data_IF_445325600236
#
_entry.id   IF_445325600236
#
_cell.length_a   1.000
_cell.length_b   1.000
_cell.length_c   1.000
_cell.angle_alpha   90.00
_cell.angle_beta   90.00
_cell.angle_gamma   90.00
#
_symmetry.space_group_name_H-M   'P 1'
#
loop_
_entity.id
_entity.type
_entity.pdbx_description
1 polymer ?
#
# COMPACT_ATOMS: atom_id res chain seq x y z
N UNK A 1 67.04 49.43 1.46
CA UNK A 1 68.21 48.17 1.94
C UNK A 1 67.78 47.55 2.70
N UNK A 2 68.02 45.93 2.33
CA UNK A 2 69.01 45.15 2.81
C UNK A 2 67.39 44.03 3.21
N UNK A 3 67.02 42.66 3.23
CA UNK A 3 67.81 41.80 2.71
C UNK A 3 67.08 40.30 3.48
N UNK A 4 66.55 39.73 2.44
CA UNK A 4 66.20 37.95 3.17
C UNK A 4 65.11 37.52 4.29
N UNK A 5 64.41 36.78 4.42
CA UNK A 5 64.82 35.01 4.28
C UNK A 5 63.20 34.68 4.32
N UNK A 6 63.12 33.75 3.38
CA UNK A 6 63.26 32.43 2.61
C UNK A 6 62.50 31.12 3.30
N UNK A 7 61.51 30.57 2.69
CA UNK A 7 60.85 29.53 2.19
C UNK A 7 60.29 28.52 3.64
N UNK A 8 58.98 27.80 3.48
CA UNK A 8 59.04 26.81 2.64
C UNK A 8 57.36 26.84 1.94
N UNK A 9 57.47 25.88 1.12
CA UNK A 9 56.21 24.86 0.55
C UNK A 9 54.47 25.15 0.65
N UNK A 10 54.17 25.71 -1.01
CA UNK A 10 54.04 24.57 -1.50
C UNK A 10 53.10 23.62 -1.18
N UNK A 11 51.22 23.97 -1.80
CA UNK A 11 50.58 22.75 -2.46
C UNK A 11 49.04 23.05 -2.19
N UNK A 12 48.56 23.24 -3.02
CA UNK A 12 47.33 23.14 -3.52
C UNK A 12 46.13 22.92 -2.78
N UNK A 13 44.82 23.47 -2.67
CA UNK A 13 44.00 23.64 -3.59
C UNK A 13 42.71 24.16 -4.01
N UNK A 14 42.49 24.22 -4.98
CA UNK A 14 41.47 24.83 -5.24
C UNK A 14 40.23 23.96 -5.20
N UNK A 15 38.90 24.18 -5.22
CA UNK A 15 37.66 23.41 -5.35
C UNK A 15 36.93 23.10 -4.05
N UNK A 16 35.73 23.58 -3.72
CA UNK A 16 34.24 23.58 -2.98
C UNK A 16 33.49 24.06 -3.09
N UNK A 17 32.86 24.29 -4.56
CA UNK A 17 31.10 24.51 -4.77
C UNK A 17 30.32 23.44 -5.85
N UNK A 18 29.99 22.29 -4.98
CA UNK A 18 29.30 21.66 -5.92
C UNK A 18 28.95 20.58 -5.42
N UNK A 19 27.97 20.27 -4.40
CA UNK A 19 27.43 18.93 -3.30
C UNK A 19 25.91 19.07 -2.94
N UNK A 20 25.35 19.04 -3.96
CA UNK A 20 23.61 18.97 -3.56
C UNK A 20 23.12 18.46 -4.79
N UNK A 21 22.40 17.42 -4.95
CA UNK A 21 22.28 16.16 -5.66
C UNK A 21 23.61 15.14 -5.95
N UNK A 22 22.79 14.29 -4.73
CA UNK A 22 23.52 12.26 -5.12
C UNK A 22 23.02 11.85 -3.93
N UNK A 23 21.95 10.89 -4.38
CA UNK A 23 22.04 9.53 -3.38
C UNK A 23 20.60 8.85 -3.80
N UNK A 24 20.97 8.87 -5.42
CA UNK A 24 19.53 7.98 -6.05
C UNK A 24 19.93 7.70 -7.05
N UNK A 25 21.10 7.00 -7.28
CA UNK A 25 21.82 5.92 -8.22
C UNK A 25 22.85 4.80 -7.96
N UNK A 26 21.89 4.14 -7.61
CA UNK A 26 22.67 2.53 -7.10
C UNK A 26 22.35 1.85 -8.54
N UNK A 27 22.65 1.96 -9.38
CA UNK A 27 22.74 1.63 -11.02
C UNK A 27 24.06 1.49 -11.81
N UNK A 28 24.19 0.48 -11.40
CA UNK A 28 25.75 -0.28 -11.76
C UNK A 28 25.43 -0.39 -12.85
N UNK A 29 26.22 0.01 -14.38
CA UNK A 29 26.63 -0.24 -15.34
C UNK A 29 27.95 -1.36 -15.10
N UNK A 30 27.30 -2.58 -14.96
CA UNK A 30 27.93 -3.64 -15.16
C UNK A 30 27.31 -4.27 -16.47
N UNK A 31 27.87 -5.03 -17.54
CA UNK A 31 27.68 -5.03 -18.92
C UNK A 31 26.65 -6.33 -19.18
N UNK A 32 25.85 -5.80 -20.01
CA UNK A 32 25.60 -6.60 -21.06
C UNK A 32 24.98 -7.94 -21.07
N UNK A 33 23.95 -8.23 -19.65
CA UNK A 33 22.47 -9.24 -20.08
C UNK A 33 21.28 -7.76 -19.45
N UNK A 34 20.10 -8.90 -20.29
CA UNK A 34 18.81 -7.74 -19.90
C UNK A 34 18.57 -8.09 -18.75
N UNK A 35 18.42 -7.68 -17.77
CA UNK A 35 18.09 -7.62 -16.53
C UNK A 35 16.53 -8.63 -16.42
N UNK A 36 15.55 -8.60 -17.08
CA UNK A 36 14.40 -8.91 -17.81
C UNK A 36 14.66 -10.86 -18.68
N UNK A 37 14.37 -11.57 -18.10
CA UNK A 37 14.39 -12.62 -18.75
C UNK A 37 12.77 -12.71 -19.97
N UNK A 38 11.62 -12.14 -20.10
CA UNK A 38 10.98 -11.67 -20.42
C UNK A 38 10.14 -10.66 -20.64
N UNK A 39 9.21 -10.31 -22.01
CA UNK A 39 8.96 -9.18 -22.19
C UNK A 39 7.18 -9.51 -22.10
N UNK A 40 6.05 -8.90 -21.68
CA UNK A 40 4.79 -8.53 -22.34
C UNK A 40 4.63 -7.90 -22.31
N UNK A 41 3.92 -7.37 -23.64
CA UNK A 41 3.39 -6.34 -24.58
C UNK A 41 2.14 -6.91 -25.16
N UNK A 42 1.16 -5.93 -25.47
CA UNK A 42 0.14 -6.03 -26.45
C UNK A 42 0.13 -6.73 -27.44
N UNK A 43 -0.13 -7.66 -28.14
CA UNK A 43 -0.19 -7.96 -29.98
C UNK A 43 -0.03 -6.87 -30.70
N UNK A 44 0.77 -6.71 -31.73
CA UNK A 44 1.29 -5.70 -32.36
C UNK A 44 2.35 -4.54 -31.98
N UNK A 45 2.50 -4.48 -30.60
CA UNK A 45 3.66 -3.62 -30.25
C UNK A 45 4.68 -3.72 -30.44
N UNK A 46 5.22 -2.62 -30.83
CA UNK A 46 6.70 -2.64 -31.54
C UNK A 46 7.62 -2.80 -30.17
N UNK A 47 8.54 -4.20 -30.35
CA UNK A 47 9.61 -3.97 -29.29
C UNK A 47 10.33 -2.65 -29.57
N UNK A 48 10.79 -1.72 -28.27
CA UNK A 48 11.75 -1.22 -28.37
C UNK A 48 13.04 -1.62 -28.68
N UNK A 49 14.20 -1.84 -29.36
CA UNK A 49 15.16 -2.15 -30.15
C UNK A 49 15.51 -3.06 -28.75
N UNK A 50 15.89 -3.03 -27.21
CA UNK A 50 16.69 -3.00 -26.80
C UNK A 50 15.63 -4.42 -25.78
N UNK A 51 14.97 -4.83 -26.43
CA UNK A 51 13.98 -6.00 -25.25
C UNK A 51 14.13 -7.11 -26.67
N UNK A 52 14.37 -6.64 -28.21
CA UNK A 52 13.89 -7.84 -29.14
C UNK A 52 14.50 -8.82 -29.12
N UNK A 53 15.77 -9.19 -28.24
CA UNK A 53 15.77 -10.60 -27.63
C UNK A 53 15.45 -11.31 -26.49
N UNK A 54 14.19 -11.16 -26.06
CA UNK A 54 13.44 -11.35 -25.13
C UNK A 54 12.78 -12.26 -25.81
N UNK A 55 12.05 -13.41 -24.72
CA UNK A 55 10.75 -13.94 -25.17
C UNK A 55 9.90 -13.37 -25.08
N UNK A 56 8.56 -13.20 -25.94
CA UNK A 56 7.61 -12.72 -25.35
C UNK A 56 6.26 -13.22 -25.33
N UNK A 57 5.37 -12.49 -24.05
CA UNK A 57 3.77 -12.64 -24.18
C UNK A 57 2.56 -11.74 -24.29
N UNK A 58 1.66 -11.78 -24.43
CA UNK A 58 0.44 -11.55 -24.73
C UNK A 58 -0.05 -10.92 -23.40
N UNK A 59 0.50 -11.88 -22.05
CA UNK A 59 -0.52 -11.96 -20.87
C UNK A 59 0.98 -11.96 -19.89
N UNK A 60 0.90 -11.25 -19.07
CA UNK A 60 1.50 -11.76 -17.68
C UNK A 60 1.78 -12.80 -16.87
N UNK A 61 -0.17 -13.50 -17.03
CA UNK A 61 0.03 -14.55 -16.40
C UNK A 61 0.71 -15.53 -17.07
N UNK A 62 0.69 -15.55 -18.50
CA UNK A 62 1.38 -16.29 -19.20
C UNK A 62 2.50 -16.35 -18.78
N UNK A 63 3.94 -15.32 -18.93
CA UNK A 63 5.08 -14.64 -18.63
C UNK A 63 5.29 -15.88 -17.44
N UNK A 64 4.70 -15.47 -16.56
CA UNK A 64 4.85 -16.18 -14.98
C UNK A 64 4.61 -17.52 -14.86
N UNK A 65 3.71 -18.42 -15.82
CA UNK A 65 3.66 -19.59 -16.17
C UNK A 65 4.72 -20.66 -16.91
N UNK A 66 5.18 -19.38 -17.79
CA UNK A 66 6.42 -19.85 -18.47
C UNK A 66 7.73 -19.66 -17.35
N UNK A 67 7.47 -19.17 -16.42
CA UNK A 67 8.54 -19.79 -15.36
C UNK A 67 9.52 -18.86 -15.44
N UNK A 68 9.11 -17.65 -15.64
CA UNK A 68 10.12 -16.07 -15.76
C UNK A 68 9.65 -15.43 -14.19
N UNK A 69 10.73 -14.54 -14.03
CA UNK A 69 11.22 -14.10 -12.58
C UNK A 69 11.13 -12.65 -13.21
N UNK A 70 11.82 -12.11 -14.33
CA UNK A 70 12.34 -10.81 -14.09
C UNK A 70 11.82 -10.29 -15.59
N UNK A 71 10.22 -9.73 -14.90
CA UNK A 71 9.48 -9.72 -16.68
C UNK A 71 9.17 -8.47 -16.80
N UNK A 72 9.34 -7.40 -18.00
CA UNK A 72 9.00 -6.12 -18.24
C UNK A 72 7.96 -6.44 -19.03
N UNK A 73 7.23 -5.12 -18.66
CA UNK A 73 5.73 -4.97 -19.33
C UNK A 73 5.57 -4.22 -19.53
N UNK A 74 5.42 -3.82 -21.29
CA UNK A 74 5.23 -2.90 -21.65
C UNK A 74 3.46 -2.38 -21.78
N UNK A 75 3.52 -0.68 -21.94
CA UNK A 75 2.54 -0.01 -21.52
C UNK A 75 1.39 -0.35 -22.34
N UNK A 76 0.09 -0.55 -21.65
CA UNK A 76 -1.13 -1.16 -21.97
C UNK A 76 -1.93 -1.63 -20.76
N UNK A 77 -3.12 -1.73 -21.30
CA UNK A 77 -4.54 -2.90 -20.19
C UNK A 77 -4.47 -3.84 -20.74
N UNK A 78 -4.14 -4.83 -19.11
CA UNK A 78 -4.21 -6.33 -19.23
C UNK A 78 -5.08 -6.17 -18.24
N UNK A 79 -6.23 -6.94 -18.68
CA UNK A 79 -7.59 -7.06 -17.89
C UNK A 79 -6.96 -8.55 -17.60
N UNK A 80 -6.49 -8.58 -16.03
CA UNK A 80 -5.83 -10.21 -15.39
C UNK A 80 -6.10 -10.34 -13.78
N UNK A 81 -6.14 -11.36 -13.77
CA UNK A 81 -6.29 -11.73 -12.73
C UNK A 81 -4.93 -12.49 -12.25
N UNK A 82 -3.84 -11.91 -11.35
CA UNK A 82 -3.00 -12.51 -11.20
C UNK A 82 -2.41 -13.52 -9.61
N UNK A 83 -1.94 -14.29 -9.66
CA UNK A 83 -1.08 -15.23 -8.53
C UNK A 83 0.04 -14.87 -8.83
N UNK A 84 1.29 -14.17 -7.79
CA UNK A 84 2.19 -14.34 -7.97
C UNK A 84 2.99 -15.45 -6.63
N UNK A 85 3.40 -16.93 -6.87
CA UNK A 85 3.75 -17.91 -5.94
C UNK A 85 5.08 -18.03 -5.77
N UNK A 86 5.67 -17.56 -6.50
CA UNK A 86 7.23 -17.73 -6.86
C UNK A 86 8.14 -16.94 -6.21
N UNK A 87 9.03 -16.88 -5.54
CA UNK A 87 9.88 -15.88 -4.52
C UNK A 87 11.00 -15.24 -5.98
N UNK A 88 11.33 -14.06 -5.61
CA UNK A 88 11.96 -13.02 -5.82
C UNK A 88 11.57 -13.00 -7.63
N UNK A 89 9.72 -12.79 -7.81
CA UNK A 89 9.46 -12.22 -8.77
C UNK A 89 9.58 -10.63 -9.16
N UNK A 90 10.03 -10.24 -9.86
CA UNK A 90 9.77 -8.79 -10.30
C UNK A 90 9.06 -8.42 -11.40
N UNK A 91 7.94 -7.59 -11.41
CA UNK A 91 7.48 -7.08 -12.72
C UNK A 91 7.52 -5.61 -12.53
N UNK A 92 8.29 -5.29 -13.86
CA UNK A 92 8.46 -3.66 -14.22
C UNK A 92 7.72 -3.08 -15.61
N UNK A 93 7.22 -2.07 -15.04
CA UNK A 93 6.00 -1.44 -16.09
C UNK A 93 7.62 -0.33 -16.52
N UNK A 94 7.30 -0.32 -18.24
CA UNK A 94 7.97 0.16 -19.49
C UNK A 94 7.22 1.45 -19.59
N UNK A 95 8.11 2.76 -19.63
CA UNK A 95 7.42 3.65 -20.07
C UNK A 95 6.75 4.86 -19.00
N UNK A 96 6.53 5.77 -19.25
CA UNK A 96 5.93 7.05 -18.40
C UNK A 96 4.58 6.63 -18.10
N UNK A 97 3.84 6.47 -18.78
CA UNK A 97 2.63 5.85 -18.15
C UNK A 97 2.77 4.65 -17.75
N UNK A 98 2.66 4.11 -16.53
CA UNK A 98 2.69 2.49 -16.25
C UNK A 98 1.51 1.63 -16.84
N UNK A 99 1.75 0.47 -17.06
CA UNK A 99 0.79 -0.72 -17.61
C UNK A 99 -0.02 -0.94 -16.31
N UNK A 100 -1.34 -0.89 -16.85
CA UNK A 100 -2.45 -1.02 -16.22
C UNK A 100 -2.52 -2.46 -15.64
N UNK A 101 -2.94 -3.27 -14.85
CA UNK A 101 -3.52 -4.22 -14.58
C UNK A 101 -4.69 -4.11 -13.88
N UNK A 102 -5.67 -4.85 -14.27
CA UNK A 102 -7.32 -4.67 -13.69
C UNK A 102 -8.29 -5.76 -14.09
N UNK A 103 -8.47 -5.82 -13.18
CA UNK A 103 -9.84 -6.82 -13.09
C UNK A 103 -10.85 -6.42 -11.76
N UNK A 104 -12.15 -6.87 -12.03
CA UNK A 104 -13.30 -6.41 -11.09
C UNK A 104 -14.00 -7.38 -10.74
N UNK A 105 -13.49 -7.98 -9.70
CA UNK A 105 -14.16 -9.00 -9.10
C UNK A 105 -14.62 -8.52 -7.19
N UNK A 106 -15.48 -8.53 -6.64
CA UNK A 106 -15.72 -8.41 -5.30
C UNK A 106 -15.82 -9.76 -4.47
N UNK A 107 -16.26 -9.42 -3.25
CA UNK A 107 -16.10 -10.48 -2.28
C UNK A 107 -17.14 -11.22 -2.63
N UNK A 108 -18.36 -10.95 -2.78
CA UNK A 108 -19.63 -11.26 -2.72
C UNK A 108 -19.82 -12.68 -4.28
N UNK A 109 -18.76 -12.33 -5.09
CA UNK A 109 -18.73 -13.04 -6.05
C UNK A 109 -16.58 -14.10 -5.73
N UNK A 110 -15.74 -13.32 -4.94
CA UNK A 110 -14.69 -13.99 -5.54
C UNK A 110 -14.19 -14.76 -4.74
N UNK A 111 -15.33 -15.80 -3.92
CA UNK A 111 -14.22 -16.71 -2.85
C UNK A 111 -13.45 -17.87 -3.64
N UNK A 112 -14.08 -18.22 -4.61
CA UNK A 112 -13.85 -19.03 -5.70
C UNK A 112 -12.29 -19.08 -6.52
N UNK A 113 -12.12 -17.80 -6.27
CA UNK A 113 -10.53 -17.08 -6.34
C UNK A 113 -9.10 -17.34 -5.40
N UNK A 114 -9.71 -17.61 -4.08
CA UNK A 114 -8.85 -18.05 -3.00
C UNK A 114 -9.29 -19.62 -2.76
N UNK A 115 -7.45 -19.79 -2.00
CA UNK A 115 -7.65 -21.21 -1.32
C UNK A 115 -8.47 -21.92 -0.39
N UNK A 116 -8.84 -20.45 0.13
CA UNK A 116 -9.95 -21.21 1.68
C UNK A 116 -11.55 -20.48 1.26
N UNK A 117 -12.07 -20.16 -0.43
CA UNK A 117 -13.07 -19.53 -0.58
C UNK A 117 -14.09 -18.66 0.01
N UNK A 118 -12.18 -17.40 0.44
CA UNK A 118 -12.86 -16.03 0.77
C UNK A 118 -12.90 -15.14 -0.20
N UNK A 119 -13.95 -14.67 0.33
CA UNK A 119 -14.57 -13.56 -0.58
C UNK A 119 -13.95 -12.54 -1.01
N UNK A 120 -12.54 -11.70 0.13
CA UNK A 120 -12.59 -10.86 -0.03
C UNK A 120 -10.99 -11.12 -0.27
N UNK A 121 -10.03 -11.71 -0.10
CA UNK A 121 -8.95 -11.84 -0.18
C UNK A 121 -9.06 -12.26 -1.83
N UNK A 122 -10.17 -13.38 -1.99
CA UNK A 122 -10.61 -13.69 -3.44
C UNK A 122 -10.47 -12.44 -4.60
N UNK A 123 -11.28 -11.36 -4.08
CA UNK A 123 -11.40 -10.17 -5.33
C UNK A 123 -10.05 -9.55 -5.46
N UNK A 124 -9.32 -10.06 -4.83
CA UNK A 124 -7.74 -9.32 -5.60
C UNK A 124 -7.22 -9.21 -6.98
N UNK A 125 -7.04 -8.26 -7.48
CA UNK A 125 -6.45 -8.42 -8.83
C UNK A 125 -5.48 -9.16 -9.23
N UNK A 126 -4.40 -8.43 -7.73
CA UNK A 126 -2.85 -9.03 -8.06
C UNK A 126 -2.74 -9.78 -6.42
N UNK A 127 -2.63 -11.04 -6.66
CA UNK A 127 -2.20 -11.73 -5.33
C UNK A 127 -0.81 -11.88 -5.25
N UNK A 128 -0.08 -11.72 -4.06
CA UNK A 128 1.65 -12.02 -3.49
C UNK A 128 1.29 -12.88 -2.67
N UNK A 129 1.60 -14.42 -2.58
CA UNK A 129 1.88 -15.10 -2.20
C UNK A 129 3.09 -16.00 -2.11
N UNK A 130 4.02 -15.12 -1.98
CA UNK A 130 5.78 -15.37 -2.70
C UNK A 130 6.72 -13.97 -1.94
N UNK A 131 8.04 -14.64 -1.33
CA UNK A 131 8.93 -13.51 -0.73
C UNK A 131 9.96 -12.80 -1.82
N UNK A 132 10.14 -11.96 -1.26
CA UNK A 132 11.21 -10.87 -2.47
C UNK A 132 10.45 -10.02 -3.98
N UNK A 133 9.12 -10.41 -3.37
CA UNK A 133 8.82 -9.60 -5.12
C UNK A 133 8.90 -8.25 -5.41
N UNK A 134 8.82 -8.16 -6.43
CA UNK A 134 9.12 -6.31 -6.69
C UNK A 134 8.16 -6.00 -7.83
N UNK A 135 7.57 -4.91 -7.40
CA UNK A 135 6.27 -4.02 -8.39
C UNK A 135 7.23 -2.90 -8.86
N UNK A 136 7.15 -2.73 -9.75
CA UNK A 136 7.60 -1.12 -10.22
C UNK A 136 7.16 -0.50 -11.26
N UNK A 137 6.69 0.36 -11.24
CA UNK A 137 5.81 1.52 -12.21
C UNK A 137 4.83 0.52 -12.98
N UNK A 138 3.76 0.07 -11.84
CA UNK A 138 2.35 -0.80 -12.60
C UNK A 138 1.21 -0.28 -11.62
N UNK A 139 0.29 0.08 -12.74
CA UNK A 139 -0.89 0.83 -12.02
C UNK A 139 -1.75 -0.77 -11.65
N UNK A 140 -2.29 -0.36 -10.92
CA UNK A 140 -2.91 -1.70 -10.12
C UNK A 140 -4.45 -1.69 -9.84
N UNK A 141 -5.19 -1.96 -10.18
CA UNK A 141 -6.63 -1.55 -10.21
C UNK A 141 -7.70 -2.60 -9.91
N UNK A 142 -8.41 -2.80 -9.04
CA UNK A 142 -9.93 -3.20 -8.99
C UNK A 142 -10.58 -2.64 -9.85
N UNK A 143 -11.38 -2.65 -10.81
CA UNK A 143 -12.03 -1.90 -11.61
C UNK A 143 -13.96 -2.20 -11.45
N UNK A 144 -14.19 -3.05 -9.90
CA UNK A 144 -15.05 -2.91 -9.28
C UNK A 144 -15.91 -1.68 -9.29
N UNK A 145 -17.41 -1.69 -10.30
CA UNK A 145 -18.03 0.12 -10.08
C UNK A 145 -18.71 0.02 -8.76
N UNK A 146 -17.93 0.39 -7.94
CA UNK A 146 -17.85 0.52 -6.80
C UNK A 146 -19.30 1.87 -6.28
N UNK A 147 -18.94 2.85 -7.22
CA UNK A 147 -19.94 4.08 -7.23
C UNK A 147 -21.36 3.95 -7.29
N UNK A 148 -21.16 3.15 -8.54
CA UNK A 148 -23.07 2.67 -8.74
C UNK A 148 -23.33 2.35 -7.50
N UNK A 149 -22.88 0.65 -6.85
CA UNK A 149 -23.30 0.14 -6.54
C UNK A 149 -23.41 0.66 -4.74
N UNK A 150 -22.74 1.44 -4.40
CA UNK A 150 -22.82 1.86 -3.20
C UNK A 150 -24.05 3.62 -3.25
N UNK A 151 -24.48 3.58 -4.54
CA UNK A 151 -25.09 4.92 -4.65
C UNK A 151 -26.89 4.52 -4.39
N UNK A 152 -27.21 2.76 -4.48
CA UNK A 152 -28.54 2.19 -4.41
C UNK A 152 -28.69 2.20 -2.95
N UNK A 153 -30.05 2.20 -3.00
CA UNK A 153 -30.25 1.46 -1.89
C UNK A 153 -30.09 0.56 -1.10
N UNK A 154 -30.30 0.11 0.34
CA UNK A 154 -30.00 -1.19 0.63
C UNK A 154 -30.99 -2.31 0.15
N UNK A 155 -32.28 -2.24 -0.19
CA UNK A 155 -33.12 -2.77 -0.22
C UNK A 155 -33.40 -2.98 -2.20
N UNK A 156 -32.45 -2.26 -2.59
CA UNK A 156 -32.36 -2.17 -4.26
C UNK A 156 -32.33 -3.89 -4.68
N UNK A 157 -32.81 -4.23 -5.15
CA UNK A 157 -32.46 -5.50 -5.81
C UNK A 157 -30.74 -5.77 -6.72
N UNK A 158 -30.71 -4.89 -7.47
CA UNK A 158 -29.54 -4.72 -8.27
C UNK A 158 -28.39 -4.35 -6.92
N UNK A 159 -28.30 -3.70 -6.11
CA UNK A 159 -27.62 -3.83 -5.21
C UNK A 159 -26.80 -5.41 -4.67
N UNK A 160 -25.16 -5.27 -5.13
CA UNK A 160 -24.46 -6.54 -4.43
C UNK A 160 -23.95 -6.19 -2.86
N UNK A 161 -24.19 -7.39 -2.26
CA UNK A 161 -23.45 -7.29 -1.01
C UNK A 161 -22.41 -8.04 -1.12
N UNK A 162 -21.48 -7.66 0.08
CA UNK A 162 -20.01 -7.73 -0.03
C UNK A 162 -19.14 -7.63 -0.83
N UNK A 163 -19.47 -6.22 -1.06
CA UNK A 163 -19.12 -4.81 -2.06
C UNK A 163 -17.26 -4.85 -1.73
N UNK A 164 -16.50 -5.30 -0.94
CA UNK A 164 -15.36 -5.32 -1.21
C UNK A 164 -14.31 -5.47 -2.18
N UNK A 165 -13.43 -4.91 -2.88
CA UNK A 165 -12.89 -5.09 -3.69
C UNK A 165 -11.29 -4.53 -3.66
N UNK A 166 -10.64 -6.03 -3.62
CA UNK A 166 -9.56 -5.48 -3.36
C UNK A 166 -8.47 -4.86 -4.77
N UNK A 167 -7.24 -4.34 -4.59
CA UNK A 167 -6.40 -4.34 -5.81
C UNK A 167 -5.49 -5.13 -5.45
N UNK A 168 -4.82 -5.27 -4.36
CA UNK A 168 -3.69 -5.79 -4.15
C UNK A 168 -3.48 -6.87 -2.72
N UNK A 169 -3.60 -7.88 -2.83
CA UNK A 169 -3.40 -8.79 -1.62
C UNK A 169 -1.83 -9.06 -1.38
N UNK A 170 -1.29 -8.87 -0.60
CA UNK A 170 -0.01 -9.43 0.27
C UNK A 170 -1.15 -10.31 0.90
N UNK A 171 -1.37 -11.72 0.88
CA UNK A 171 -0.90 -13.00 1.38
C UNK A 171 -0.21 -13.76 2.13
N UNK A 172 -0.53 -14.63 2.92
CA UNK A 172 0.46 -15.08 4.52
C UNK A 172 1.26 -15.58 4.15
N UNK A 173 1.84 -16.10 2.88
CA UNK A 173 3.47 -16.48 2.32
C UNK A 173 4.12 -15.22 1.75
N UNK A 174 3.46 -13.67 1.47
CA UNK A 174 4.19 -12.56 1.28
C UNK A 174 5.18 -12.07 2.16
N UNK A 175 5.76 -11.87 1.71
CA UNK A 175 7.15 -11.10 2.74
C UNK A 175 8.46 -11.09 1.97
N UNK A 176 8.82 -9.36 2.51
CA UNK A 176 10.07 -8.79 1.83
C UNK A 176 9.08 -7.91 0.16
N UNK A 177 7.98 -7.98 0.42
CA UNK A 177 7.19 -7.28 -0.83
C UNK A 177 7.64 -5.94 -0.68
N UNK A 178 8.27 -5.65 -1.97
CA UNK A 178 8.51 -3.89 -2.73
C UNK A 178 7.59 -3.52 -3.89
N UNK A 179 6.76 -2.58 -3.49
CA UNK A 179 6.77 -1.76 -4.19
C UNK A 179 6.74 -0.04 -4.79
N UNK A 180 6.90 0.19 -6.04
CA UNK A 180 7.60 1.78 -6.19
C UNK A 180 7.29 1.86 -7.54
N UNK A 181 7.27 3.35 -7.11
CA UNK A 181 6.39 4.56 -8.37
C UNK A 181 4.94 3.48 -9.08
N UNK A 182 4.60 3.13 -8.26
CA UNK A 182 3.65 2.35 -8.60
C UNK A 182 1.89 3.22 -8.36
N UNK A 183 0.77 3.01 -8.52
CA UNK A 183 -0.61 3.21 -8.41
C UNK A 183 -1.83 1.79 -7.92
N UNK A 184 -2.13 2.16 -6.59
CA UNK A 184 -2.93 0.78 -6.66
C UNK A 184 -4.17 1.76 -6.30
N UNK A 185 -5.15 0.90 -7.42
CA UNK A 185 -6.11 2.27 -7.50
C UNK A 185 -7.77 1.00 -6.84
N UNK A 186 -8.45 1.33 -6.15
CA UNK A 186 -9.56 0.84 -5.72
C UNK A 186 -10.76 1.39 -4.64
N UNK A 187 -11.69 1.11 -4.22
CA UNK A 187 -12.46 1.78 -3.17
C UNK A 187 -12.38 1.41 -2.25
N UNK A 188 -13.23 0.47 -1.61
CA UNK A 188 -13.36 -0.41 -0.53
C UNK A 188 -12.18 -2.04 -0.45
N UNK A 189 -11.58 -1.90 0.87
CA UNK A 189 -10.93 -2.78 0.77
C UNK A 189 -9.42 -2.70 -0.03
N UNK A 190 -8.94 -1.80 -0.81
CA UNK A 190 -7.96 -1.51 -2.14
C UNK A 190 -6.90 -2.41 -1.95
N UNK A 191 -6.07 -2.31 -0.53
CA UNK A 191 -4.46 -3.07 -0.34
C UNK A 191 -5.18 -3.82 1.12
N UNK A 192 -4.77 -5.52 0.70
CA UNK A 192 -4.96 -6.31 2.09
C UNK A 192 -3.25 -6.54 2.38
N UNK A 193 -2.76 -6.04 3.17
CA UNK A 193 -1.53 -6.68 3.74
C UNK A 193 -2.00 -7.80 4.99
N UNK A 194 -2.17 -9.12 4.13
CA UNK A 194 -2.55 -10.38 5.42
C UNK A 194 -1.15 -10.78 5.32
N UNK A 195 0.27 -10.79 4.91
CA UNK A 195 1.17 -11.23 5.41
C UNK A 195 2.57 -10.84 6.13
N UNK A 196 3.60 -11.13 5.60
CA UNK A 196 4.96 -10.42 6.38
C UNK A 196 5.08 -8.72 5.90
N UNK A 197 6.10 -8.97 5.67
CA UNK A 197 6.96 -7.36 5.55
C UNK A 197 6.58 -6.86 4.26
N UNK A 198 6.04 -5.86 4.08
CA UNK A 198 5.74 -4.37 2.64
C UNK A 198 6.37 -3.35 3.11
N UNK A 199 7.04 -2.73 1.39
CA UNK A 199 7.39 -1.65 1.89
C UNK A 199 6.70 -0.99 0.00
N UNK A 200 5.75 0.32 0.20
CA UNK A 200 5.66 0.99 -0.67
C UNK A 200 6.21 2.50 -0.74
N UNK A 201 6.63 2.72 -2.08
CA UNK A 201 7.51 4.08 -1.85
C UNK A 201 7.61 5.11 -3.72
N UNK A 202 7.34 6.19 -3.22
CA UNK A 202 6.63 7.12 -4.13
C UNK A 202 6.03 6.63 -4.88
N UNK A 203 4.98 5.69 -3.69
CA UNK A 203 3.40 5.15 -4.70
C UNK A 203 2.07 5.83 -4.40
N UNK A 204 1.34 5.89 -5.12
CA UNK A 204 -0.24 6.41 -5.17
C UNK A 204 -0.97 5.05 -4.73
N UNK A 205 -1.95 5.39 -3.17
CA UNK A 205 -2.98 4.48 -3.18
C UNK A 205 -4.30 5.07 -3.10
N UNK A 206 -5.12 4.52 -3.75
CA UNK A 206 -6.26 5.35 -4.00
C UNK A 206 -7.59 4.16 -3.56
N UNK A 207 -8.44 4.97 -2.35
CA UNK A 207 -9.84 4.06 -1.91
C UNK A 207 -10.91 4.76 -0.79
N UNK A 208 -11.45 4.14 -0.62
CA UNK A 208 -13.12 5.19 0.44
C UNK A 208 -12.91 4.34 2.08
N UNK A 209 -13.48 2.88 1.90
CA UNK A 209 -13.57 2.35 3.30
C UNK A 209 -12.46 1.20 3.51
N UNK A 210 -11.33 1.32 4.43
CA UNK A 210 -10.69 0.38 4.89
C UNK A 210 -9.83 0.09 3.92
N UNK A 211 -9.47 0.86 2.93
CA UNK A 211 -8.42 0.87 1.70
C UNK A 211 -7.33 0.28 1.81
N UNK A 212 -6.43 0.72 3.15
CA UNK A 212 -5.25 -0.01 3.51
C UNK A 212 -5.60 -1.00 4.58
N UNK A 213 -5.44 -2.34 4.86
CA UNK A 213 -6.04 -2.78 5.59
C UNK A 213 -5.29 -4.47 5.61
N UNK A 214 -5.32 -4.94 6.85
CA UNK A 214 -4.26 -6.43 7.35
C UNK A 214 -3.79 -6.25 8.38
N UNK A 215 -3.02 -7.86 9.11
CA UNK A 215 -2.31 -7.38 10.32
C UNK A 215 -0.76 -7.62 9.76
N UNK A 216 -0.37 -7.58 8.47
CA UNK A 216 1.29 -7.02 8.01
C UNK A 216 1.59 -5.90 8.80
N UNK A 217 2.98 -6.35 8.38
CA UNK A 217 3.70 -4.86 8.13
C UNK A 217 3.71 -4.51 6.99
N UNK A 218 3.18 -3.04 6.68
CA UNK A 218 3.07 -2.42 5.65
C UNK A 218 3.74 -1.20 5.73
N UNK A 219 4.84 -0.74 5.60
CA UNK A 219 5.50 1.07 5.48
C UNK A 219 5.04 1.72 3.97
N UNK A 220 4.29 2.41 4.31
CA UNK A 220 3.94 3.96 2.85
C UNK A 220 4.71 4.70 3.12
N UNK A 221 6.22 4.85 2.04
CA UNK A 221 7.33 5.97 2.59
C UNK A 221 6.81 6.80 1.49
N UNK A 222 7.01 8.00 1.39
CA UNK A 222 6.86 9.18 0.75
C UNK A 222 5.51 8.92 -0.43
N UNK A 223 4.38 8.12 -0.03
CA UNK A 223 3.31 7.65 -0.67
C UNK A 223 2.05 9.07 -0.54
N UNK A 224 1.56 9.52 -1.79
CA UNK A 224 0.00 9.92 -1.92
C UNK A 224 -1.18 8.76 -1.58
N UNK A 225 -1.81 8.92 -0.30
CA UNK A 225 -2.37 8.16 0.03
C UNK A 225 -4.01 9.10 0.02
N UNK A 226 -4.79 8.68 -0.94
CA UNK A 226 -5.39 9.34 -1.81
C UNK A 226 -7.15 8.93 -1.28
N UNK A 227 -8.07 9.62 -0.91
CA UNK A 227 -9.56 9.56 -0.49
C UNK A 227 -10.02 9.61 -1.25
N UNK A 228 -11.07 8.71 -1.77
CA UNK A 228 -12.20 8.83 -3.27
C UNK A 228 -13.90 8.92 -2.16
N UNK A 229 -14.10 9.31 -3.24
CA UNK A 229 -16.00 9.76 -2.90
C UNK A 229 -16.75 8.61 -2.66
N UNK A 230 -17.77 8.64 -2.26
CA UNK A 230 -18.97 7.25 -1.87
C UNK A 230 -20.21 7.69 -2.87
N UNK A 231 -20.66 6.58 -3.65
CA UNK A 231 -21.69 6.86 -4.51
C UNK A 231 -22.57 7.68 -3.67
N UNK A 232 -23.26 7.40 -2.40
CA UNK A 232 -24.16 8.53 -1.80
C UNK A 232 -23.84 9.71 -1.19
N UNK A 233 -24.46 10.83 -1.54
CA UNK A 233 -24.50 12.02 -1.14
C UNK A 233 -24.05 12.05 0.07
N UNK A 234 -23.00 12.71 0.66
CA UNK A 234 -22.73 13.04 1.77
C UNK A 234 -23.94 13.93 2.50
N UNK A 235 -23.92 13.47 3.99
CA UNK A 235 -24.58 13.93 4.78
C UNK A 235 -23.56 14.59 6.03
N UNK A 236 -23.77 15.45 6.63
CA UNK A 236 -23.20 16.18 7.85
C UNK A 236 -23.26 15.25 8.96
N UNK A 237 -21.72 15.44 9.08
CA UNK A 237 -21.78 14.19 10.30
C UNK A 237 -21.37 12.65 9.90
N UNK A 238 -21.39 12.56 8.70
CA UNK A 238 -21.51 10.78 8.18
C UNK A 238 -19.83 10.61 8.07
N UNK A 239 -19.30 9.93 8.13
CA UNK A 239 -18.01 8.98 7.76
C UNK A 239 -17.94 8.58 6.51
N UNK A 240 -17.34 9.26 5.47
CA UNK A 240 -17.07 8.84 4.01
C UNK A 240 -16.47 7.37 3.90
N UNK A 241 -14.75 7.48 4.57
CA UNK A 241 -14.36 6.83 4.95
C UNK A 241 -13.24 6.61 5.88
N UNK A 242 -12.12 5.18 5.95
CA UNK A 242 -11.39 4.94 6.80
C UNK A 242 -10.24 4.65 6.18
N UNK A 243 -8.63 5.39 6.06
CA UNK A 243 -7.57 5.53 5.60
C UNK A 243 -7.03 4.10 5.80
N UNK A 244 -6.89 3.35 7.07
CA UNK A 244 -6.61 2.40 7.30
C UNK A 244 -7.66 1.67 8.27
N UNK A 245 -7.60 -0.11 8.17
CA UNK A 245 -8.11 -0.70 8.91
C UNK A 245 -7.24 -1.97 9.65
N UNK A 246 -6.13 -1.69 10.31
CA UNK A 246 -5.05 -2.68 10.51
C UNK A 246 -5.49 -3.87 11.55
N UNK A 247 -5.29 -4.83 11.59
CA UNK A 247 -5.31 -5.98 12.25
C UNK A 247 -4.34 -6.63 12.78
N UNK A 248 -3.48 -5.95 13.29
CA UNK A 248 -2.31 -6.32 13.41
C UNK A 248 -2.31 -7.14 14.85
N UNK A 249 -1.45 -8.59 14.83
CA UNK A 249 -1.71 -9.33 16.41
C UNK A 249 -0.85 -8.18 17.15
N UNK A 250 -1.07 -8.26 18.17
CA UNK A 250 -0.92 -7.41 19.56
C UNK A 250 1.20 -8.09 19.85
N UNK A 251 1.26 -9.07 19.58
CA UNK A 251 3.14 -9.89 19.57
C UNK A 251 3.91 -8.95 18.33
N UNK A 252 3.15 -8.57 17.73
CA UNK A 252 3.48 -7.90 16.56
C UNK A 252 3.95 -6.30 16.38
N UNK A 253 5.07 -5.32 16.79
CA UNK A 253 5.42 -4.08 17.56
C UNK A 253 4.48 -3.06 16.28
N UNK A 254 4.33 -3.52 15.05
CA UNK A 254 3.87 -2.38 14.12
C UNK A 254 3.13 -3.03 13.17
N UNK A 255 2.23 -2.76 12.56
CA UNK A 255 1.24 -2.78 11.40
C UNK A 255 1.93 -2.08 10.48
N UNK A 256 0.64 -0.88 9.92
CA UNK A 256 0.32 -0.19 9.04
C UNK A 256 1.22 0.96 9.63
N UNK A 257 2.58 1.16 8.72
CA UNK A 257 3.30 2.79 9.07
C UNK A 257 3.33 3.76 7.82
N UNK A 258 2.81 4.59 8.20
CA UNK A 258 2.80 6.07 6.64
C UNK A 258 3.85 7.10 7.21
N UNK A 259 4.94 7.04 6.71
CA UNK A 259 6.05 7.88 6.69
C UNK A 259 5.93 8.88 5.57
N UNK A 260 6.60 10.39 5.62
CA UNK A 260 7.00 11.40 4.91
C UNK A 260 5.87 11.73 3.52
N UNK A 261 4.92 11.06 3.89
CA UNK A 261 3.34 11.07 2.99
C UNK A 261 2.50 11.68 2.89
N UNK A 262 1.07 11.64 2.35
CA UNK A 262 0.44 13.02 2.13
C UNK A 262 -0.74 12.49 2.18
N UNK A 263 -1.97 12.39 2.76
CA UNK A 263 -3.44 12.24 2.83
C UNK A 263 -3.99 13.38 2.17
N UNK A 264 -4.19 12.79 0.84
CA UNK A 264 -5.01 13.64 -0.32
C UNK A 264 -6.62 13.38 -0.40
N UNK A 265 -7.10 14.06 -1.51
CA UNK A 265 -8.60 13.27 -1.82
C UNK A 265 -8.92 14.14 -2.97
N UNK A 266 -10.11 12.92 -3.60
CA UNK A 266 -10.74 12.96 -4.96
C UNK A 266 -11.63 14.52 -4.47
N UNK A 267 -12.02 15.48 -5.65
CA UNK A 267 -12.85 16.10 -5.73
C UNK A 267 -14.47 15.68 -5.54
N UNK A 268 -14.97 16.25 -4.37
CA UNK A 268 -16.43 15.73 -3.55
C UNK A 268 -15.86 15.15 -2.88
N UNK A 269 -14.85 14.73 -2.19
CA UNK A 269 -14.44 14.00 -1.04
C UNK A 269 -14.99 15.49 0.20
N UNK A 270 -16.19 15.32 1.61
CA UNK A 270 -16.36 16.65 1.92
C UNK A 270 -15.42 16.61 3.63
N UNK A 271 -14.55 17.93 3.70
CA UNK A 271 -13.94 18.70 5.09
C UNK A 271 -14.22 17.79 6.26
N UNK A 272 -13.95 17.38 7.09
CA UNK A 272 -14.06 16.34 8.28
C UNK A 272 -14.67 15.13 8.24
N UNK A 273 -14.82 14.16 7.36
CA UNK A 273 -15.38 13.03 6.39
C UNK A 273 -14.26 11.83 6.36
N UNK A 274 -13.36 11.46 6.75
CA UNK A 274 -12.68 10.23 7.01
C UNK A 274 -11.74 10.52 7.78
N UNK A 275 -11.90 8.95 8.37
CA UNK A 275 -10.48 8.56 9.42
C UNK A 275 -9.02 8.20 9.35
N UNK A 276 -8.70 8.74 10.09
CA UNK A 276 -7.00 7.62 10.29
C UNK A 276 -7.30 6.36 9.94
N UNK A 277 -8.23 5.61 10.63
CA UNK A 277 -8.35 4.10 10.64
C UNK A 277 -9.25 4.03 11.75
N UNK A 278 -9.27 3.12 11.91
CA UNK A 278 -10.32 1.54 12.37
C UNK A 278 -10.46 0.56 12.80
N UNK A 279 -10.21 0.12 14.21
CA UNK A 279 -9.40 -1.30 14.37
C UNK A 279 -10.23 -2.27 13.69
N UNK A 280 -9.29 -3.21 13.30
CA UNK A 280 -10.36 -4.32 12.72
C UNK A 280 -9.71 -5.60 13.10
N UNK A 281 -10.90 -6.04 14.17
CA UNK A 281 -10.88 -7.53 14.58
C UNK A 281 -11.23 -8.27 14.17
N UNK A 282 -10.59 -9.55 12.78
CA UNK A 282 -11.04 -10.03 12.12
C UNK A 282 -12.02 -11.53 13.00
N UNK A 283 -12.78 -12.02 12.05
CA UNK A 283 -13.67 -12.55 12.93
C UNK A 283 -13.34 -14.06 12.34
N UNK A 284 -12.06 -14.90 13.50
CA UNK A 284 -11.47 -15.86 13.59
C UNK A 284 -12.52 -16.79 14.21
N UNK A 285 -12.15 -18.38 13.97
CA UNK A 285 -12.49 -19.43 14.64
C UNK A 285 -11.44 -20.01 15.49
N UNK A 286 -11.78 -20.06 17.30
CA UNK A 286 -11.45 -20.24 18.05
C UNK A 286 -11.65 -22.07 18.63
N UNK A 287 -11.19 -22.00 19.86
CA UNK A 287 -11.82 -23.43 20.37
C UNK A 287 -12.87 -23.19 20.76
N UNK A 288 -13.32 -22.39 21.45
CA UNK A 288 -14.20 -21.88 22.25
C UNK A 288 -15.43 -20.80 21.27
N UNK A 289 -15.43 -21.09 20.18
CA UNK A 289 -16.12 -20.12 18.97
C UNK A 289 -15.71 -19.66 18.22
N UNK A 290 -16.61 -18.54 17.35
CA UNK A 290 -16.63 -18.26 16.24
C UNK A 290 -16.56 -16.22 16.24
N UNK A 291 -15.54 -15.30 16.44
CA UNK A 291 -15.53 -14.16 16.98
C UNK A 291 -14.53 -13.14 16.55
N UNK A 292 -14.87 -12.09 17.21
CA UNK A 292 -13.89 -11.19 16.57
C UNK A 292 -12.56 -11.37 17.39
N UNK A 293 -11.07 -11.14 16.79
CA UNK A 293 -10.02 -12.00 17.52
C UNK A 293 -9.73 -10.84 18.57
N UNK A 294 -9.83 -10.97 19.23
CA UNK A 294 -9.20 -10.36 20.98
C UNK A 294 -7.55 -9.68 20.50
N UNK A 295 -7.25 -10.57 20.49
CA UNK A 295 -5.52 -10.20 19.64
C UNK A 295 -4.67 -9.25 18.86
N UNK A 296 -5.98 -9.47 17.47
CA UNK A 296 -6.33 -8.37 16.53
C UNK A 296 -5.70 -6.90 17.36
N UNK A 297 -5.08 -6.40 18.00
CA UNK A 297 -5.12 -4.97 18.64
C UNK A 297 -4.29 -4.19 17.53
N UNK A 298 -4.88 -3.94 16.25
CA UNK A 298 -4.04 -3.03 15.37
C UNK A 298 -3.42 -2.02 15.68
N UNK A 299 -2.37 -1.97 14.63
CA UNK A 299 -1.46 -1.07 14.83
C UNK A 299 -0.95 -0.11 13.69
N UNK A 300 -1.85 1.28 13.61
CA UNK A 300 -1.41 2.53 12.35
C UNK A 300 -0.42 3.64 13.25
N UNK A 301 0.44 3.81 12.82
CA UNK A 301 1.25 4.85 12.87
C UNK A 301 1.36 6.01 11.57
N UNK A 302 1.12 7.53 11.86
CA UNK A 302 1.30 8.24 10.98
C UNK A 302 2.82 9.09 11.20
N UNK A 303 3.26 9.10 10.35
CA UNK A 303 4.92 10.12 11.16
C UNK A 303 5.38 10.72 10.07
N UNK A 304 5.38 12.25 10.53
CA UNK A 304 5.66 13.54 9.16
C UNK A 304 4.62 13.54 7.91
N UNK A 305 3.52 12.98 7.93
CA UNK A 305 2.83 13.44 7.38
C UNK A 305 2.02 14.54 6.79
N UNK A 306 1.35 14.72 5.64
CA UNK A 306 0.80 16.04 5.71
C UNK A 306 -0.66 15.31 5.76
N UNK A 307 -1.38 15.89 5.96
CA UNK A 307 -2.98 15.86 5.84
C UNK A 307 -3.76 16.50 5.21
N UNK A 308 -4.89 16.49 4.62
CA UNK A 308 -5.55 17.55 3.68
C UNK A 308 -7.10 17.57 5.16
N UNK A 309 -7.83 18.48 4.92
CA UNK A 309 -8.77 18.84 5.69
C UNK A 309 -10.43 17.49 5.44
N UNK A 310 -10.58 16.87 4.53
CA UNK A 310 -11.08 15.70 4.40
C UNK A 310 -10.79 15.03 5.70
N UNK A 311 -9.55 14.56 6.30
CA UNK A 311 -9.10 14.11 7.90
C UNK A 311 -9.81 14.43 8.63
N UNK A 312 -10.76 13.68 9.51
CA UNK A 312 -11.98 13.73 10.73
C UNK A 312 -10.92 14.44 11.85
N UNK A 313 -11.22 15.64 12.64
CA UNK A 313 -10.60 16.28 13.92
C UNK A 313 -10.90 15.47 14.51
N UNK A 314 -11.43 13.84 15.34
CA UNK A 314 -10.56 13.05 15.96
C UNK A 314 -9.86 12.37 15.54
N UNK A 315 -9.55 12.11 14.05
CA UNK A 315 -8.32 11.48 13.94
C UNK A 315 -8.99 10.03 13.58
N UNK A 316 -9.52 9.30 14.43
CA UNK A 316 -9.79 8.01 14.51
C UNK A 316 -11.38 7.63 14.89
N UNK A 317 -11.77 6.11 14.13
CA UNK A 317 -12.93 5.77 14.52
C UNK A 317 -13.01 3.85 15.52
N UNK A 318 -13.86 3.60 15.84
CA UNK A 318 -14.20 3.13 15.86
C UNK A 318 -14.72 1.88 15.33
N UNK A 319 -14.89 0.21 15.38
CA UNK A 319 -15.44 -0.70 14.47
C UNK A 319 -15.96 -1.89 15.48
N UNK A 320 -17.32 -2.46 15.02
CA UNK A 320 -17.93 -2.93 15.00
C UNK A 320 -17.33 -4.67 14.75
N UNK A 321 -17.18 -5.59 15.94
CA UNK A 321 -16.92 -6.89 15.45
C UNK A 321 -17.93 -7.74 16.13
N UNK A 322 -17.44 -9.04 15.79
CA UNK A 322 -18.41 -10.21 16.14
C UNK A 322 -18.25 -10.73 17.46
N UNK A 323 -19.34 -10.45 18.20
CA UNK A 323 -19.53 -11.03 19.21
C UNK A 323 -19.25 -12.68 19.88
N UNK A 324 -19.13 -13.27 21.21
CA UNK A 324 -18.78 -14.49 21.28
C UNK A 324 -20.49 -15.36 21.03
N UNK A 325 -21.36 -14.54 21.10
CA UNK A 325 -22.45 -14.44 20.81
C UNK A 325 -23.18 -14.48 19.15
N UNK A 326 -22.40 -14.21 18.33
CA UNK A 326 -22.39 -13.94 16.79
C UNK A 326 -22.78 -12.78 16.71
N UNK A 327 -23.24 -11.79 17.34
CA UNK A 327 -23.91 -10.59 16.84
C UNK A 327 -22.83 -9.41 16.56
N UNK A 328 -23.01 -8.35 16.23
CA UNK A 328 -21.95 -7.29 15.44
C UNK A 328 -22.23 -6.04 17.15
N UNK A 329 -22.49 -6.11 18.09
CA UNK A 329 -22.38 -5.88 19.29
C UNK A 329 -21.66 -5.64 19.99
N UNK A 330 -20.05 -6.31 19.57
CA UNK A 330 -18.53 -5.58 20.10
C UNK A 330 -18.02 -4.87 19.55
N UNK A 331 -18.21 -3.85 20.23
CA UNK A 331 -17.46 -2.12 19.21
C UNK A 331 -15.86 -2.39 20.31
N UNK A 332 -14.85 -2.40 19.21
CA UNK A 332 -12.85 -1.60 19.78
C UNK A 332 -13.49 -0.45 18.95
N UNK A 333 -12.65 0.11 20.04
CA UNK A 333 -12.35 1.63 20.24
C UNK A 333 -10.98 2.08 19.43
N UNK A 334 -10.67 3.18 19.49
CA UNK A 334 -9.09 3.96 19.12
C UNK A 334 -8.68 4.03 19.91
N UNK A 335 -9.17 3.78 21.19
CA UNK A 335 -8.39 3.54 22.93
C UNK A 335 -7.69 2.32 22.54
N UNK A 336 -8.60 1.32 22.83
CA UNK A 336 -8.20 -0.03 22.83
C UNK A 336 -7.15 -0.76 21.95
N UNK A 337 -6.83 0.63 20.94
CA UNK A 337 -5.85 -0.03 19.81
C UNK A 337 -4.15 1.21 19.82
N UNK A 338 -3.37 0.19 18.76
CA UNK A 338 -2.13 0.77 18.76
C UNK A 338 -2.11 2.20 17.77
N UNK A 339 -2.86 3.10 17.83
CA UNK A 339 -2.88 4.47 16.80
C UNK A 339 -2.40 5.21 17.43
N UNK A 340 -1.10 5.96 16.66
CA UNK A 340 -0.56 7.26 16.82
C UNK A 340 0.07 7.94 15.78
N UNK A 341 0.22 9.18 16.06
CA UNK A 341 0.71 10.25 15.21
C UNK A 341 1.97 11.25 15.58
N UNK A 342 2.65 11.25 14.51
CA UNK A 342 3.93 11.75 15.10
C UNK A 342 4.31 13.31 14.25
N UNK A 343 4.41 13.95 14.63
CA UNK A 343 4.72 15.77 13.74
C UNK A 343 3.88 15.64 12.06
N UNK A 344 2.86 14.98 12.17
CA UNK A 344 2.20 15.73 11.33
C UNK A 344 1.28 16.44 10.94
N UNK A 345 1.08 17.47 9.82
CA UNK A 345 0.83 18.54 9.92
C UNK A 345 -0.07 18.53 8.50
N UNK A 346 -0.50 20.06 7.70
CA UNK A 346 -2.06 20.06 7.22
C UNK A 346 -2.68 20.24 7.96
N UNK A 347 -4.22 20.75 6.95
CA UNK A 347 -5.62 21.35 8.03
C UNK A 347 -6.13 20.39 8.74
N UNK A 348 -5.54 18.84 8.09
CA UNK A 348 -6.28 17.77 8.67
C UNK A 348 -5.66 17.20 9.92
N UNK A 349 -4.64 17.86 10.22
CA UNK A 349 -3.84 17.45 12.02
C UNK A 349 -4.18 18.25 12.47
N UNK A 350 -5.19 17.74 13.22
CA UNK A 350 -6.03 19.04 13.88
C UNK A 350 -5.55 18.20 15.60
N UNK A 351 -5.07 18.92 16.48
CA UNK A 351 -5.06 18.23 17.86
C UNK A 351 -6.38 17.84 18.36
N UNK A 352 -6.47 16.69 19.05
CA UNK A 352 -7.51 16.06 19.67
C UNK A 352 -7.07 14.69 20.88
N UNK A 353 -8.38 14.72 21.79
CA UNK A 353 -7.56 13.87 22.75
C UNK A 353 -7.35 11.93 22.38
N UNK A 354 -7.82 11.81 21.13
CA UNK A 354 -7.95 10.36 20.58
C UNK A 354 -6.65 10.46 19.75
N UNK A 355 -6.19 11.48 19.39
CA UNK A 355 -4.89 11.82 18.47
C UNK A 355 -3.53 11.42 19.13
N UNK A 356 -3.22 10.31 19.53
CA UNK A 356 -1.94 10.34 20.23
C UNK A 356 -0.69 10.38 19.81
N UNK A 357 0.26 10.58 20.82
CA UNK A 357 1.68 10.62 19.94
C UNK A 357 2.26 9.40 20.75
N UNK A 358 3.48 8.33 20.50
CA UNK A 358 4.09 8.02 20.61
C UNK A 358 5.52 8.74 22.12
N UNK A 359 5.87 7.73 23.17
CA UNK A 359 6.75 8.03 23.76
C UNK A 359 8.16 8.16 23.44
N UNK A 360 9.01 9.07 23.55
CA UNK A 360 10.08 9.28 23.08
C UNK A 360 11.07 8.21 22.41
N UNK A 361 10.66 7.00 23.92
CA UNK A 361 11.33 5.95 23.72
C UNK A 361 11.08 5.10 22.45
N UNK A 362 9.47 4.93 22.34
CA UNK A 362 8.92 4.53 21.36
C UNK A 362 8.82 5.35 20.26
N UNK A 363 9.35 6.17 19.45
CA UNK A 363 10.01 6.94 18.49
C UNK A 363 11.28 6.60 18.62
N UNK A 364 12.22 5.93 19.03
CA UNK A 364 13.32 6.14 18.86
C UNK A 364 13.05 4.85 18.41
N UNK A 365 12.85 3.31 18.90
CA UNK A 365 12.60 2.27 18.70
C UNK A 365 11.83 1.88 17.41
N UNK A 366 10.73 3.26 16.65
CA UNK A 366 10.25 2.98 15.62
C UNK A 366 10.96 3.50 14.98
N UNK A 367 12.14 4.74 14.96
CA UNK A 367 13.27 5.28 13.78
C UNK A 367 14.30 4.04 13.24
N UNK A 368 14.74 3.49 14.45
CA UNK A 368 15.31 2.79 14.35
C UNK A 368 15.23 1.47 13.62
N UNK A 369 13.98 0.97 13.77
CA UNK A 369 13.15 -0.27 13.55
C UNK A 369 12.84 -0.06 11.62
N UNK A 370 12.54 1.09 11.46
CA UNK A 370 12.45 2.27 9.87
C UNK A 370 13.76 2.04 9.31
N UNK A 371 14.70 1.88 10.09
CA UNK A 371 15.95 2.22 9.43
C UNK A 371 16.82 0.87 8.91
N UNK A 372 16.00 0.11 10.03
CA UNK A 372 16.74 -1.25 9.57
C UNK A 372 15.81 -2.20 8.79
N UNK A 373 14.18 -1.80 8.57
CA UNK A 373 13.54 -2.06 7.77
C UNK A 373 14.04 -1.78 6.14
N UNK A 374 14.44 -0.76 5.58
CA UNK A 374 14.61 -0.24 4.35
C UNK A 374 16.01 -0.44 3.90
N UNK A 375 16.87 -0.53 5.34
CA UNK A 375 18.20 -1.72 4.99
C UNK A 375 18.08 -2.90 4.31
N UNK A 376 16.99 -3.32 5.01
CA UNK A 376 16.76 -5.16 4.30
C UNK A 376 16.31 -5.30 3.23
N UNK A 377 15.43 -4.08 2.47
CA UNK A 377 14.71 -3.88 1.31
C UNK A 377 15.60 -3.43 -0.03
N UNK A 378 16.78 -2.55 0.63
CA UNK A 378 17.25 -1.99 -0.39
C UNK A 378 18.31 -2.83 -0.85
N UNK A 379 18.46 -3.35 -2.40
CA UNK A 379 19.43 -3.22 -3.01
C UNK A 379 20.12 -2.99 -4.06
#
# INVERSE_FOLDING_TARGET
MKSFIKSTGAARIAQFVVLVAFVMLGVHQARGESRFDALVAPPGSESADKFSGLPRYGSIAGALQAGHSQIAVAPGDYYEKLTINRDQVTLAGLGEKPPRIFFDAYAGMAGVYHRDDWGTPGSATVTINAVGVRLHNLHIENSFDFLANDALDKEDPSRVRHAQAAALLLDIDSDLTVVTDSVIDGYQDTVFADGGRSYFYNSQISGNVDFIFGDGLAVFDQCEIISRKRGKAFKSGDIQGHISAPSTNISQPYGLVFINSRLTREDGVPDNSVSLGRPWHPTTTFADGRYADPDAIGSAVYLDTWMDAHIRKEGWASMNGTARDGTKSRVFTPAESRFYELNSGGPGAQPHAQRRTLSAAEQNSLREFIARFKSELSF
#
